data_IF_224396328578
#
_entry.id   IF_224396328578
#
_cell.length_a   1.000
_cell.length_b   1.000
_cell.length_c   1.000
_cell.angle_alpha   90.00
_cell.angle_beta   90.00
_cell.angle_gamma   90.00
#
_symmetry.space_group_name_H-M   'P 1'
#
loop_
_entity.id
_entity.type
_entity.pdbx_description
1 polymer ?
#
# COMPACT_ATOMS: atom_id res chain seq x y z
N UNK A 1 -64.04 -38.59 52.41
CA UNK A 1 -63.62 -37.63 51.22
C UNK A 1 -62.77 -36.45 51.62
N UNK A 2 -61.63 -36.37 51.83
CA UNK A 2 -60.80 -35.09 51.79
C UNK A 2 -59.51 -35.82 51.35
N UNK A 3 -59.02 -35.88 49.66
CA UNK A 3 -57.74 -35.57 49.30
C UNK A 3 -57.94 -35.96 47.94
N UNK A 4 -58.45 -34.44 47.29
CA UNK A 4 -58.03 -34.34 45.82
C UNK A 4 -58.18 -32.41 45.62
N UNK A 5 -57.21 -32.35 46.12
CA UNK A 5 -57.27 -30.12 46.01
C UNK A 5 -55.87 -30.09 46.55
N UNK A 6 -54.53 -30.87 45.98
CA UNK A 6 -53.22 -29.94 45.92
C UNK A 6 -52.04 -30.80 44.82
N UNK A 7 -52.52 -30.42 43.72
CA UNK A 7 -51.61 -30.87 42.57
C UNK A 7 -51.53 -29.85 41.29
N UNK A 8 -52.32 -29.05 41.75
CA UNK A 8 -53.05 -27.93 40.97
C UNK A 8 -51.89 -26.50 41.19
N UNK A 9 -51.17 -26.55 41.94
CA UNK A 9 -50.45 -25.12 42.35
C UNK A 9 -48.71 -25.68 42.27
N UNK A 10 -47.97 -26.54 41.76
CA UNK A 10 -46.93 -26.34 41.37
C UNK A 10 -46.40 -26.68 40.05
N UNK A 11 -47.48 -26.51 38.82
CA UNK A 11 -47.36 -26.03 37.21
C UNK A 11 -46.84 -24.82 36.87
N UNK A 12 -47.30 -23.89 37.80
CA UNK A 12 -47.72 -22.72 37.03
C UNK A 12 -46.43 -21.42 37.67
N UNK A 13 -45.14 -22.24 38.51
CA UNK A 13 -43.87 -21.22 38.58
C UNK A 13 -42.38 -21.28 37.81
N UNK A 14 -42.80 -22.94 36.67
CA UNK A 14 -41.74 -23.30 35.85
C UNK A 14 -41.46 -22.66 34.42
N UNK A 15 -42.36 -21.54 34.36
CA UNK A 15 -42.29 -21.28 33.12
C UNK A 15 -41.81 -19.25 32.74
N UNK A 16 -41.41 -19.27 33.93
CA UNK A 16 -41.23 -17.43 33.81
C UNK A 16 -39.33 -17.45 34.16
N UNK A 17 -38.50 -18.36 33.72
CA UNK A 17 -37.11 -18.09 33.86
C UNK A 17 -36.39 -18.52 32.71
N UNK A 18 -36.82 -18.15 31.45
CA UNK A 18 -36.44 -18.53 30.27
C UNK A 18 -36.92 -17.23 29.52
N UNK A 19 -36.91 -16.33 30.03
CA UNK A 19 -36.39 -14.44 29.07
C UNK A 19 -35.10 -13.86 29.76
N UNK A 20 -33.94 -14.87 29.68
CA UNK A 20 -32.99 -14.58 30.38
C UNK A 20 -31.94 -14.03 29.39
N UNK A 21 -32.01 -12.76 28.68
CA UNK A 21 -30.86 -12.12 28.26
C UNK A 21 -29.97 -12.71 27.53
N UNK A 22 -30.13 -12.92 26.09
CA UNK A 22 -29.29 -12.32 24.92
C UNK A 22 -28.78 -11.22 25.61
N UNK A 23 -27.98 -11.27 26.81
CA UNK A 23 -26.40 -10.09 26.77
C UNK A 23 -26.17 -10.21 25.91
N UNK A 24 -26.42 -9.38 24.81
CA UNK A 24 -25.79 -8.67 23.82
C UNK A 24 -24.16 -8.63 24.47
N UNK A 25 -23.29 -9.00 23.95
CA UNK A 25 -21.88 -9.05 24.53
C UNK A 25 -21.55 -7.99 24.38
N UNK A 26 -20.93 -6.90 24.81
CA UNK A 26 -20.61 -5.46 24.83
C UNK A 26 -19.76 -5.77 23.31
N UNK A 27 -19.71 -5.24 22.49
CA UNK A 27 -19.57 -5.36 21.23
C UNK A 27 -18.03 -4.53 21.65
N UNK A 28 -16.52 -5.49 21.75
CA UNK A 28 -15.42 -4.59 22.23
C UNK A 28 -14.56 -3.73 21.31
N UNK A 29 -14.70 -2.75 21.54
CA UNK A 29 -14.03 -1.35 20.64
C UNK A 29 -12.57 -2.24 19.96
N UNK A 30 -12.45 -1.34 19.10
CA UNK A 30 -11.25 -2.37 18.22
C UNK A 30 -10.09 -1.05 17.79
N UNK A 31 -9.10 -1.88 17.89
CA UNK A 31 -7.65 -1.04 18.01
C UNK A 31 -6.61 -1.99 16.85
N UNK A 32 -6.22 -0.48 15.42
CA UNK A 32 -5.30 -1.62 14.43
C UNK A 32 -4.40 -0.23 14.24
N UNK A 33 -3.08 -0.83 13.93
CA UNK A 33 -2.04 -0.26 13.99
C UNK A 33 -1.81 -0.09 12.50
N UNK A 34 -1.22 1.02 12.06
CA UNK A 34 -0.68 0.86 10.65
C UNK A 34 0.94 1.44 10.51
N UNK A 35 1.49 0.67 10.07
CA UNK A 35 3.01 1.17 9.77
C UNK A 35 3.24 0.95 8.98
N UNK A 36 3.95 2.23 8.28
CA UNK A 36 4.26 2.46 6.92
C UNK A 36 5.99 2.03 6.71
N UNK A 37 6.54 2.27 5.81
CA UNK A 37 7.89 2.11 5.63
C UNK A 37 8.73 3.28 6.21
N UNK A 38 8.03 4.56 5.96
CA UNK A 38 8.41 5.66 6.36
C UNK A 38 7.15 6.80 6.24
N UNK A 39 7.37 8.04 6.85
CA UNK A 39 6.67 9.32 6.77
C UNK A 39 6.84 9.63 4.94
N UNK A 40 5.60 9.75 4.45
CA UNK A 40 5.36 9.88 2.68
C UNK A 40 3.89 10.28 2.76
N UNK A 41 3.91 11.09 1.59
CA UNK A 41 2.35 11.64 1.38
C UNK A 41 1.15 10.63 0.75
N UNK A 42 2.23 9.40 0.07
CA UNK A 42 1.35 8.30 0.04
C UNK A 42 0.95 7.46 0.39
N UNK A 43 1.33 7.02 2.08
CA UNK A 43 1.14 6.29 2.93
C UNK A 43 -0.21 7.41 4.02
N UNK A 44 0.21 9.09 4.18
CA UNK A 44 -0.94 9.40 3.92
C UNK A 44 -1.85 9.23 3.83
N UNK A 45 -2.29 9.18 2.26
CA UNK A 45 -3.74 8.74 1.71
C UNK A 45 -4.08 7.25 2.02
N UNK A 46 -2.98 6.11 2.41
CA UNK A 46 -3.50 4.70 2.79
C UNK A 46 -4.43 5.11 4.43
N UNK A 47 -3.50 6.05 5.00
CA UNK A 47 -4.03 5.97 6.35
C UNK A 47 -5.68 7.03 6.48
N UNK A 48 -6.20 8.11 5.20
CA UNK A 48 -7.25 8.59 5.03
C UNK A 48 -7.76 7.32 4.72
N UNK A 49 -7.70 6.58 4.05
CA UNK A 49 -8.57 5.13 3.62
C UNK A 49 -8.91 4.78 4.54
N UNK A 50 -8.10 4.25 5.64
CA UNK A 50 -8.03 3.10 6.63
C UNK A 50 -9.33 4.27 7.68
N UNK A 51 -9.49 5.43 8.02
CA UNK A 51 -9.81 6.40 8.66
C UNK A 51 -10.93 6.37 8.32
N UNK A 52 -11.08 6.33 6.96
CA UNK A 52 -12.80 6.55 6.57
C UNK A 52 -13.45 5.41 6.46
N UNK A 53 -12.77 4.26 6.50
CA UNK A 53 -13.06 2.57 6.20
C UNK A 53 -13.61 2.33 8.02
N UNK A 54 -13.06 2.89 8.62
CA UNK A 54 -13.04 2.65 10.13
C UNK A 54 -14.71 3.21 10.33
N UNK A 55 -14.48 4.43 10.14
CA UNK A 55 -15.57 5.55 10.36
C UNK A 55 -16.78 5.07 9.88
N UNK A 56 -17.03 4.32 8.75
CA UNK A 56 -18.16 3.71 7.77
C UNK A 56 -18.35 1.92 8.78
N UNK A 57 -17.25 1.35 9.08
CA UNK A 57 -17.76 0.25 9.90
C UNK A 57 -17.92 0.53 11.35
N UNK A 58 -18.03 1.80 11.85
CA UNK A 58 -18.19 1.84 13.25
C UNK A 58 -19.86 2.32 13.29
N UNK A 59 -19.81 3.00 12.40
CA UNK A 59 -21.60 3.32 11.79
C UNK A 59 -22.30 1.98 11.58
N UNK A 60 -21.87 1.52 10.66
CA UNK A 60 -22.41 -0.34 10.75
C UNK A 60 -22.53 -0.95 11.74
N UNK A 61 -21.47 -1.54 12.60
CA UNK A 61 -21.40 -2.08 13.65
C UNK A 61 -21.37 -1.41 15.11
N UNK A 62 -22.03 -0.36 15.27
CA UNK A 62 -21.97 0.30 16.41
C UNK A 62 -21.03 0.18 17.53
N UNK A 63 -19.70 -0.39 17.13
CA UNK A 63 -18.57 -0.44 18.01
C UNK A 63 -17.38 0.75 17.22
N UNK A 64 -16.75 1.04 18.30
CA UNK A 64 -15.40 2.34 18.03
C UNK A 64 -13.70 1.24 17.47
N UNK A 65 -13.60 1.86 16.21
CA UNK A 65 -12.69 1.66 15.36
C UNK A 65 -11.32 2.71 15.66
N UNK A 66 -10.42 2.51 16.29
CA UNK A 66 -9.19 2.99 16.52
C UNK A 66 -8.16 3.03 15.05
N UNK A 67 -7.74 3.86 14.73
CA UNK A 67 -6.56 3.52 13.79
C UNK A 67 -5.70 4.56 14.26
N UNK A 68 -4.07 3.53 14.34
CA UNK A 68 -3.20 4.01 15.25
C UNK A 68 -2.41 3.80 14.11
N UNK A 69 -1.89 5.54 13.35
CA UNK A 69 -0.80 5.43 12.47
C UNK A 69 0.81 5.53 12.98
N UNK A 70 1.70 4.84 13.04
CA UNK A 70 3.03 4.78 13.56
C UNK A 70 4.05 4.57 12.26
N UNK A 71 3.81 6.05 11.39
CA UNK A 71 5.11 5.78 10.45
C UNK A 71 6.57 6.37 11.46
N UNK A 72 7.33 5.53 10.87
CA UNK A 72 8.82 5.98 10.88
C UNK A 72 9.42 7.09 10.36
N UNK A 73 10.09 7.68 10.85
CA UNK A 73 10.45 8.99 10.63
C UNK A 73 11.60 8.94 9.63
N UNK A 74 12.53 7.63 9.52
CA UNK A 74 13.00 7.27 8.49
C UNK A 74 13.21 6.06 7.90
N UNK A 75 13.47 5.79 6.80
CA UNK A 75 13.13 4.70 6.21
C UNK A 75 14.90 3.54 6.46
N UNK A 76 14.38 3.15 8.00
CA UNK A 76 15.05 2.14 8.69
C UNK A 76 14.59 0.70 8.70
N UNK A 77 14.74 0.17 8.87
CA UNK A 77 14.66 -1.57 8.67
C UNK A 77 14.45 -1.25 10.52
N UNK A 78 14.96 -0.82 11.24
CA UNK A 78 15.63 -1.30 12.58
C UNK A 78 14.71 -0.29 13.55
N UNK A 79 14.65 0.83 13.33
CA UNK A 79 13.24 1.87 13.19
C UNK A 79 12.28 1.19 13.39
N UNK A 80 11.75 0.63 11.77
CA UNK A 80 10.37 0.61 11.71
C UNK A 80 10.11 -0.94 12.33
N UNK A 81 10.95 -2.17 12.86
CA UNK A 81 10.85 -2.69 13.56
C UNK A 81 10.83 -2.56 15.22
N UNK A 82 11.71 -1.67 15.51
CA UNK A 82 11.59 -1.17 17.03
C UNK A 82 9.55 -0.33 16.94
N UNK A 83 9.08 0.08 16.13
CA UNK A 83 7.64 0.48 16.36
C UNK A 83 6.61 -0.87 15.63
N UNK A 84 7.58 -1.59 14.94
CA UNK A 84 6.09 -2.94 15.19
C UNK A 84 6.34 -3.74 16.63
N UNK A 85 7.32 -3.89 17.04
CA UNK A 85 7.76 -4.61 18.69
C UNK A 85 6.73 -3.76 19.27
N UNK A 86 7.30 -2.03 19.57
CA UNK A 86 6.38 -1.55 20.37
C UNK A 86 4.38 -1.18 20.03
N UNK A 87 4.17 -1.48 18.88
CA UNK A 87 2.87 -1.77 18.46
C UNK A 87 2.14 -2.80 19.37
N UNK A 88 3.00 -3.98 19.30
CA UNK A 88 2.55 -4.69 19.37
C UNK A 88 2.63 -5.55 21.31
N UNK A 89 3.39 -4.70 21.83
CA UNK A 89 3.45 -4.60 23.26
C UNK A 89 1.94 -3.95 23.62
N UNK A 90 1.33 -3.31 23.02
CA UNK A 90 0.05 -2.60 23.31
C UNK A 90 -0.75 -3.45 22.84
N UNK A 91 -1.14 -4.71 22.44
CA UNK A 91 -1.84 -5.55 21.98
C UNK A 91 -2.79 -5.02 21.05
N UNK A 92 -2.85 -4.46 20.33
CA UNK A 92 -3.54 -4.21 19.24
C UNK A 92 -4.34 -5.40 18.54
N UNK A 93 -6.15 -4.99 18.30
CA UNK A 93 -6.82 -6.49 17.79
C UNK A 93 -6.10 -6.72 16.52
N UNK A 94 -5.26 -6.05 15.79
CA UNK A 94 -4.60 -6.64 14.18
C UNK A 94 -3.41 -5.13 14.43
N UNK A 95 -2.22 -5.74 13.13
CA UNK A 95 -1.46 -4.38 12.35
C UNK A 95 -0.92 -5.06 11.12
N UNK A 96 -1.56 -3.89 10.38
CA UNK A 96 -1.11 -3.56 8.73
C UNK A 96 0.59 -2.79 8.87
N UNK A 97 0.92 -3.74 8.25
CA UNK A 97 2.57 -3.37 7.92
C UNK A 97 2.91 -3.23 6.55
N UNK A 98 3.36 -2.07 5.98
CA UNK A 98 4.41 -2.03 4.32
C UNK A 98 5.59 -2.65 4.99
N UNK A 99 6.52 -3.48 4.42
CA UNK A 99 7.57 -3.55 5.08
C UNK A 99 8.48 -3.37 4.12
N UNK A 100 9.33 -2.59 5.13
CA UNK A 100 10.84 -1.91 4.40
C UNK A 100 12.04 -2.70 3.54
N UNK A 101 11.91 -4.24 4.29
CA UNK A 101 12.53 -5.15 3.72
C UNK A 101 12.35 -6.71 4.00
N UNK A 102 12.27 -6.87 2.66
CA UNK A 102 11.67 -8.15 3.13
C UNK A 102 12.28 -9.59 4.20
N UNK A 103 13.80 -9.05 4.15
CA UNK A 103 14.13 -10.58 5.07
C UNK A 103 14.41 -9.39 6.52
N UNK A 104 14.87 -8.41 6.76
CA UNK A 104 14.94 -7.99 7.36
C UNK A 104 13.73 -7.57 8.71
N UNK A 105 12.65 -7.26 8.31
CA UNK A 105 10.99 -7.60 8.96
C UNK A 105 10.65 -8.68 9.29
N UNK A 106 11.12 -9.87 8.73
CA UNK A 106 10.66 -11.30 8.53
C UNK A 106 10.53 -11.51 10.64
N UNK A 107 11.87 -11.71 10.57
CA UNK A 107 11.68 -12.13 12.39
C UNK A 107 10.61 -11.53 13.19
N UNK A 108 10.29 -10.44 13.32
CA UNK A 108 9.80 -8.92 14.36
C UNK A 108 8.14 -10.04 13.74
N UNK A 109 7.42 -9.88 12.11
CA UNK A 109 6.46 -9.87 12.09
C UNK A 109 6.21 -11.59 12.20
N UNK A 110 7.34 -12.78 12.34
CA UNK A 110 7.21 -13.70 12.86
C UNK A 110 6.44 -14.11 14.40
N UNK A 111 7.32 -13.14 14.98
CA UNK A 111 7.22 -13.19 16.42
C UNK A 111 5.43 -12.55 16.80
N UNK A 112 5.21 -11.51 16.07
CA UNK A 112 3.92 -10.18 16.17
C UNK A 112 2.89 -11.91 16.38
N UNK A 113 2.92 -12.23 14.80
CA UNK A 113 2.50 -13.69 14.43
C UNK A 113 1.75 -14.73 15.88
N UNK A 114 3.07 -15.10 16.51
CA UNK A 114 2.97 -15.91 17.75
C UNK A 114 2.66 -15.33 18.57
N UNK A 115 2.36 -14.08 19.06
CA UNK A 115 1.76 -13.74 20.06
C UNK A 115 0.19 -13.45 19.90
N UNK A 116 -0.43 -14.09 18.76
CA UNK A 116 -1.66 -14.03 18.91
C UNK A 116 -2.47 -12.66 18.00
N UNK A 117 -1.59 -11.98 17.37
CA UNK A 117 -2.26 -10.57 16.56
C UNK A 117 -2.23 -10.97 15.58
N UNK A 118 -3.50 -10.69 14.57
CA UNK A 118 -3.62 -10.47 13.39
C UNK A 118 -2.77 -9.58 12.75
N UNK A 119 -2.30 -9.88 11.75
CA UNK A 119 -1.02 -8.96 10.84
C UNK A 119 -1.12 -9.22 9.42
N UNK A 120 -1.36 -8.30 9.14
CA UNK A 120 -1.40 -8.27 7.29
C UNK A 120 -0.02 -7.49 6.68
N UNK A 121 0.66 -7.23 5.35
CA UNK A 121 1.16 -7.12 4.84
C UNK A 121 0.12 -5.62 3.37
N UNK A 122 0.36 -4.29 3.51
CA UNK A 122 0.03 -3.27 2.37
C UNK A 122 1.06 -3.18 1.58
N UNK A 123 0.86 -2.57 0.44
CA UNK A 123 1.43 -2.01 -0.30
C UNK A 123 3.01 -3.17 -0.86
N UNK A 124 2.75 -4.29 -0.76
CA UNK A 124 3.99 -5.61 -0.34
C UNK A 124 3.27 -6.79 -0.76
N UNK A 125 4.53 -7.70 -1.51
CA UNK A 125 3.98 -9.04 -1.59
C UNK A 125 3.86 -9.51 -0.41
N UNK A 126 2.79 -10.44 -0.22
CA UNK A 126 2.86 -11.80 0.99
C UNK A 126 4.22 -12.15 0.87
N UNK A 127 5.04 -12.24 2.03
CA UNK A 127 6.30 -12.97 2.24
C UNK A 127 5.93 -14.83 1.75
N UNK A 128 6.73 -15.20 1.01
CA UNK A 128 6.47 -16.49 0.70
C UNK A 128 6.44 -17.91 1.81
N UNK A 129 5.38 -18.12 1.96
CA UNK A 129 5.26 -19.58 2.47
C UNK A 129 4.78 -18.82 3.86
N UNK A 130 4.34 -17.49 4.47
CA UNK A 130 4.36 -16.97 5.34
C UNK A 130 2.85 -17.20 6.29
N UNK A 131 2.09 -17.36 4.85
CA UNK A 131 0.42 -17.30 4.86
C UNK A 131 -0.03 -15.98 5.62
N UNK A 132 0.30 -14.72 5.34
CA UNK A 132 0.44 -13.37 5.40
C UNK A 132 -0.84 -12.76 4.92
N UNK A 133 -1.82 -12.62 4.65
CA UNK A 133 -2.57 -11.61 4.04
C UNK A 133 -1.53 -10.45 3.10
N UNK A 134 -1.80 -10.40 1.94
CA UNK A 134 -1.20 -9.07 1.32
C UNK A 134 -2.72 -8.19 0.84
N UNK A 135 -2.45 -6.94 0.96
CA UNK A 135 -3.72 -6.22 0.66
C UNK A 135 -2.54 -4.91 -0.35
N UNK A 136 -2.97 -5.13 -1.62
CA UNK A 136 -2.32 -4.36 -2.44
C UNK A 136 -3.02 -4.26 -3.93
N UNK A 137 -1.80 -4.06 -4.84
CA UNK A 137 -2.00 -4.69 -6.21
C UNK A 137 -0.85 -6.01 -6.71
N UNK A 138 -1.30 -5.80 -8.87
CA UNK A 138 -0.09 -6.77 -9.05
C UNK A 138 0.90 -6.10 -9.12
N UNK A 139 2.41 -5.71 -8.45
CA UNK A 139 3.13 -4.53 -8.90
C UNK A 139 4.40 -5.02 -9.78
N UNK A 140 4.17 -6.46 -10.04
CA UNK A 140 4.51 -6.93 -11.57
C UNK A 140 3.86 -6.28 -12.90
N UNK A 141 2.87 -6.97 -12.92
CA UNK A 141 2.13 -6.12 -14.52
C UNK A 141 2.04 -4.77 -13.86
N UNK A 142 1.57 -3.93 -12.81
CA UNK A 142 2.47 -2.47 -13.13
C UNK A 142 3.57 -1.78 -13.49
N UNK A 143 4.54 -2.78 -13.23
CA UNK A 143 5.76 -2.71 -13.75
C UNK A 143 5.68 -2.88 -15.06
N UNK A 144 5.26 -3.72 -15.88
CA UNK A 144 5.01 -3.82 -17.21
C UNK A 144 4.22 -3.02 -17.90
N UNK A 145 2.98 -2.76 -17.64
CA UNK A 145 1.94 -1.46 -17.65
C UNK A 145 2.94 -0.24 -17.49
N UNK A 146 3.56 -0.06 -17.15
CA UNK A 146 4.57 1.47 -16.99
C UNK A 146 6.02 1.01 -18.75
N UNK A 147 6.34 0.21 -18.70
CA UNK A 147 7.35 -0.13 -19.40
C UNK A 147 7.09 -0.51 -20.99
N UNK A 148 5.67 -1.02 -21.16
CA UNK A 148 5.03 -1.00 -22.26
C UNK A 148 4.71 0.05 -22.93
N UNK A 149 4.08 0.87 -22.05
CA UNK A 149 3.52 2.29 -22.26
C UNK A 149 4.92 2.71 -23.37
N UNK A 150 5.87 2.93 -22.44
CA UNK A 150 7.60 4.01 -22.57
C UNK A 150 7.59 3.19 -23.96
N UNK A 151 7.83 2.06 -24.18
CA UNK A 151 8.47 1.22 -25.36
C UNK A 151 7.41 1.42 -26.32
N UNK A 152 6.40 1.29 -26.40
CA UNK A 152 5.42 1.74 -27.19
C UNK A 152 5.73 3.43 -27.60
N UNK A 153 5.12 4.56 -27.16
CA UNK A 153 5.71 5.81 -27.09
C UNK A 153 7.50 5.94 -27.82
N UNK A 154 8.08 5.51 -27.41
CA UNK A 154 9.60 5.20 -28.25
C UNK A 154 9.82 4.21 -29.49
N UNK A 155 9.08 3.79 -29.51
CA UNK A 155 8.76 3.27 -31.37
C UNK A 155 9.99 1.71 -30.49
N UNK A 156 10.34 1.09 -29.87
CA UNK A 156 10.99 0.32 -29.18
C UNK A 156 12.45 0.49 -30.06
N UNK A 157 13.02 1.71 -29.31
CA UNK A 157 14.53 2.46 -29.68
C UNK A 157 14.66 3.49 -29.01
N UNK A 158 15.80 3.31 -27.99
CA UNK A 158 16.41 4.93 -27.41
C UNK A 158 16.81 3.95 -25.72
N UNK A 159 17.74 5.03 -25.65
CA UNK A 159 18.25 4.69 -24.05
C UNK A 159 17.22 4.72 -23.15
N UNK A 160 16.80 3.79 -22.33
CA UNK A 160 15.69 3.83 -20.75
C UNK A 160 16.14 4.27 -19.64
N UNK A 161 15.94 4.75 -18.78
CA UNK A 161 16.40 4.57 -17.20
C UNK A 161 15.83 4.22 -16.61
N UNK A 162 16.06 3.56 -15.33
CA UNK A 162 14.83 2.76 -14.45
C UNK A 162 15.12 3.26 -13.10
N UNK A 163 14.82 4.25 -12.28
CA UNK A 163 15.32 4.86 -10.64
C UNK A 163 14.64 3.83 -10.08
N UNK A 164 15.21 2.95 -9.43
CA UNK A 164 14.78 2.45 -7.97
C UNK A 164 14.43 3.48 -7.19
N UNK A 165 13.65 2.89 -5.94
CA UNK A 165 12.57 3.56 -5.12
C UNK A 165 14.15 2.88 -3.88
N UNK A 166 13.42 1.74 -2.64
CA UNK A 166 14.74 1.26 -2.03
C UNK A 166 14.78 -0.13 -2.50
N UNK A 167 16.12 -0.50 -3.08
CA UNK A 167 16.23 -1.83 -3.47
C UNK A 167 15.76 -3.34 -2.90
N UNK A 168 15.55 -3.14 -1.49
CA UNK A 168 15.23 -4.23 -0.82
C UNK A 168 13.82 -4.13 -0.23
N UNK A 169 12.95 -3.02 -0.78
CA UNK A 169 11.54 -3.44 -0.94
C UNK A 169 10.72 -4.10 -1.22
N UNK A 170 10.17 -4.95 -1.24
CA UNK A 170 9.62 -6.15 -2.27
C UNK A 170 8.80 -5.49 -3.82
N UNK A 171 7.71 -4.82 -3.09
CA UNK A 171 7.03 -4.37 -4.46
C UNK A 171 8.01 -3.30 -5.68
N UNK A 172 8.91 -2.48 -4.75
CA UNK A 172 9.93 -1.58 -5.51
C UNK A 172 10.92 -2.39 -6.46
N UNK A 173 11.08 -3.63 -5.83
CA UNK A 173 11.99 -4.57 -6.45
C UNK A 173 11.12 -5.53 -8.12
N UNK A 174 9.92 -5.97 -7.27
CA UNK A 174 8.89 -6.40 -8.42
C UNK A 174 8.41 -5.70 -9.37
N UNK A 175 8.37 -4.28 -9.09
CA UNK A 175 8.47 -3.26 -10.38
C UNK A 175 9.47 -3.31 -11.28
N UNK A 176 10.52 -3.27 -10.56
CA UNK A 176 11.64 -3.27 -11.09
C UNK A 176 12.45 -4.07 -11.79
N UNK A 177 11.98 -5.23 -11.71
CA UNK A 177 12.08 -6.40 -12.44
C UNK A 177 11.10 -6.56 -13.49
N UNK A 178 9.75 -6.14 -13.20
CA UNK A 178 9.24 -6.13 -14.46
C UNK A 178 9.49 -5.53 -15.75
N UNK A 179 9.99 -4.21 -15.35
CA UNK A 179 10.32 -3.45 -16.10
C UNK A 179 11.27 -3.38 -16.93
N UNK A 180 12.71 -3.82 -16.16
CA UNK A 180 13.96 -4.62 -17.46
C UNK A 180 13.41 -5.54 -18.04
N UNK A 181 12.34 -6.88 -17.44
CA UNK A 181 12.01 -7.87 -18.47
C UNK A 181 11.72 -7.02 -19.57
N UNK A 182 10.64 -6.46 -19.64
CA UNK A 182 10.02 -5.94 -20.83
C UNK A 182 10.57 -5.23 -21.72
N UNK A 183 11.65 -4.08 -21.05
CA UNK A 183 12.90 -3.32 -21.64
C UNK A 183 13.96 -4.45 -22.33
N UNK A 184 14.02 -5.49 -22.10
CA UNK A 184 14.95 -6.71 -22.51
C UNK A 184 14.56 -7.43 -23.84
N UNK A 185 12.98 -7.02 -24.06
CA UNK A 185 12.22 -7.80 -25.25
C UNK A 185 12.62 -6.93 -26.32
N UNK A 186 13.35 -5.79 -26.50
CA UNK A 186 12.92 -5.04 -27.55
C UNK A 186 14.68 -5.00 -27.37
N UNK A 187 15.43 -5.54 -28.50
CA UNK A 187 16.72 -5.16 -28.90
C UNK A 187 17.10 -3.56 -29.44
N UNK A 188 16.59 -2.78 -29.53
CA UNK A 188 16.53 -1.38 -30.25
C UNK A 188 16.66 -0.43 -28.43
N UNK A 189 16.23 -0.96 -27.74
CA UNK A 189 16.20 -0.57 -25.95
C UNK A 189 17.65 -0.71 -25.60
N UNK A 190 18.15 0.15 -25.03
CA UNK A 190 19.37 0.19 -24.02
C UNK A 190 19.11 0.97 -22.91
N UNK A 191 19.22 -0.36 -21.99
CA UNK A 191 19.29 -0.17 -20.68
C UNK A 191 19.74 0.68 -19.71
N UNK A 192 19.81 1.56 -18.99
CA UNK A 192 20.35 2.65 -18.43
C UNK A 192 20.07 3.00 -16.67
N UNK A 193 20.49 2.64 -15.97
CA UNK A 193 20.84 2.19 -13.94
C UNK A 193 20.26 4.15 -13.66
N UNK A 194 18.95 4.27 -13.68
CA UNK A 194 18.56 5.26 -13.38
C UNK A 194 18.74 6.02 -11.92
N UNK A 195 19.48 5.57 -11.22
CA UNK A 195 19.66 5.45 -9.54
C UNK A 195 18.74 5.13 -8.79
N UNK A 196 19.17 5.22 -7.77
CA UNK A 196 17.94 5.20 -6.05
C UNK A 196 17.72 6.22 -5.90
N UNK A 197 15.98 6.77 -5.46
CA UNK A 197 15.93 7.89 -5.03
C UNK A 197 15.71 7.44 -3.29
N UNK A 198 15.57 6.31 -2.61
CA UNK A 198 15.41 6.20 -1.54
C UNK A 198 14.02 6.53 -1.31
N UNK A 199 13.22 6.39 -2.15
CA UNK A 199 11.30 7.15 -1.82
C UNK A 199 11.73 8.67 -1.23
N UNK A 200 12.70 9.16 -1.89
CA UNK A 200 12.95 10.80 -1.73
C UNK A 200 12.71 11.89 -2.57
N UNK A 201 12.04 12.79 -3.00
CA UNK A 201 11.80 13.61 -3.91
C UNK A 201 12.88 14.27 -4.51
N UNK A 202 13.90 15.02 -3.52
CA UNK A 202 15.20 15.37 -3.66
C UNK A 202 16.28 14.85 -4.06
N UNK A 203 16.43 13.78 -3.44
CA UNK A 203 17.20 12.44 -3.86
C UNK A 203 16.71 12.00 -5.61
N UNK A 204 15.95 11.91 -5.77
CA UNK A 204 15.31 11.44 -7.36
C UNK A 204 15.53 12.86 -7.92
N UNK A 205 15.38 13.77 -8.03
CA UNK A 205 16.08 15.09 -8.84
C UNK A 205 17.34 14.90 -8.95
N UNK A 206 18.11 14.85 -8.20
CA UNK A 206 19.60 14.95 -8.34
C UNK A 206 19.98 13.50 -8.76
N UNK A 207 19.87 12.68 -8.56
CA UNK A 207 19.93 11.25 -9.23
C UNK A 207 19.45 11.22 -11.03
N UNK A 208 18.02 12.16 -11.16
CA UNK A 208 18.05 12.17 -12.77
C UNK A 208 18.15 13.29 -13.32
N UNK A 209 18.78 14.19 -12.54
CA UNK A 209 19.48 15.31 -13.12
C UNK A 209 21.04 14.55 -13.46
N UNK A 210 21.79 14.33 -12.78
CA UNK A 210 23.15 13.34 -12.85
C UNK A 210 22.78 12.29 -14.11
N UNK A 211 22.29 11.34 -14.24
CA UNK A 211 21.77 10.75 -15.24
C UNK A 211 21.69 11.20 -16.43
N UNK A 212 20.72 12.04 -16.57
CA UNK A 212 20.45 12.99 -18.30
C UNK A 212 22.05 13.98 -18.31
N UNK A 213 22.77 14.34 -17.24
CA UNK A 213 23.96 14.68 -17.75
C UNK A 213 25.10 13.61 -18.50
N UNK A 214 25.07 12.47 -17.77
CA UNK A 214 25.85 11.71 -18.19
C UNK A 214 25.67 11.09 -19.04
N UNK A 215 24.02 10.83 -19.47
CA UNK A 215 23.18 10.34 -21.05
C UNK A 215 22.62 11.52 -21.38
N UNK A 216 23.66 12.19 -22.56
CA UNK A 216 22.83 13.42 -23.21
C UNK A 216 21.26 13.21 -24.25
N UNK A 217 21.54 11.70 -25.27
CA UNK A 217 20.71 11.11 -25.47
C UNK A 217 19.16 10.21 -24.86
N UNK A 218 19.41 10.08 -23.76
CA UNK A 218 18.39 9.30 -23.04
C UNK A 218 17.17 9.87 -23.35
N UNK A 219 16.65 8.43 -23.41
CA UNK A 219 14.72 8.49 -24.54
C UNK A 219 14.13 8.42 -23.34
N UNK A 220 13.47 7.42 -22.34
CA UNK A 220 12.79 7.42 -21.44
C UNK A 220 13.62 7.35 -19.95
N UNK A 221 12.36 7.68 -18.98
CA UNK A 221 12.62 7.11 -17.74
C UNK A 221 11.20 6.38 -17.66
N UNK A 222 11.85 5.63 -16.46
CA UNK A 222 10.69 4.47 -15.83
C UNK A 222 11.17 4.75 -14.35
N UNK A 223 10.00 4.43 -13.05
CA UNK A 223 10.57 4.50 -11.92
C UNK A 223 9.79 3.69 -10.61
N UNK A 224 10.36 3.16 -9.87
CA UNK A 224 9.73 2.28 -9.21
C UNK A 224 8.77 2.52 -7.65
N UNK A 225 8.63 3.58 -7.06
CA UNK A 225 8.16 4.69 -5.97
C UNK A 225 7.18 5.47 -6.39
N UNK A 226 6.93 6.06 -5.65
CA UNK A 226 5.70 7.20 -5.57
C UNK A 226 6.56 8.83 -5.38
N UNK A 227 7.74 8.84 -5.13
CA UNK A 227 8.37 10.10 -5.02
C UNK A 227 9.48 10.48 -6.59
N UNK A 228 9.96 9.52 -7.11
CA UNK A 228 10.76 9.66 -8.28
C UNK A 228 9.82 10.17 -9.01
N UNK A 229 8.98 10.19 -9.33
CA UNK A 229 7.85 10.29 -10.94
C UNK A 229 8.04 12.21 -10.36
N UNK A 230 7.58 13.05 -9.31
CA UNK A 230 8.20 13.99 -8.93
C UNK A 230 9.30 14.77 -9.18
N UNK A 231 10.76 13.97 -8.66
CA UNK A 231 11.50 14.63 -8.85
C UNK A 231 12.09 14.20 -10.45
N UNK A 232 12.03 13.11 -10.61
CA UNK A 232 12.32 13.33 -12.50
C UNK A 232 11.86 14.28 -12.88
N UNK A 233 10.35 14.43 -12.99
CA UNK A 233 9.43 15.60 -13.94
C UNK A 233 10.48 17.04 -13.40
N UNK A 234 10.69 17.11 -11.99
CA UNK A 234 11.42 18.50 -12.00
C UNK A 234 12.75 19.10 -12.54
N UNK A 235 13.05 17.52 -12.31
CA UNK A 235 15.10 17.44 -12.94
C UNK A 235 14.71 17.53 -14.51
N UNK A 236 13.91 17.15 -15.80
CA UNK A 236 13.18 17.11 -16.67
C UNK A 236 13.15 18.60 -16.89
N UNK A 237 12.07 18.78 -16.35
CA UNK A 237 12.20 20.74 -16.63
C UNK A 237 13.12 21.45 -16.48
N UNK A 238 13.99 21.11 -15.71
CA UNK A 238 15.19 22.14 -15.58
C UNK A 238 16.09 21.99 -16.50
N UNK A 239 16.41 20.96 -16.46
CA UNK A 239 17.09 20.30 -17.99
C UNK A 239 16.95 20.85 -19.08
N UNK A 240 15.74 21.76 -19.49
CA UNK A 240 14.82 21.70 -20.47
C UNK A 240 14.63 20.53 -21.48
N UNK A 241 14.39 19.43 -21.17
CA UNK A 241 14.34 18.26 -21.84
C UNK A 241 12.85 18.10 -21.66
N UNK A 242 12.18 18.51 -21.51
CA UNK A 242 10.34 18.22 -22.06
C UNK A 242 10.52 17.60 -23.35
N UNK A 243 9.22 17.02 -23.82
CA UNK A 243 9.48 15.86 -24.87
C UNK A 243 10.30 15.81 -25.87
N UNK A 244 11.84 15.64 -24.86
CA UNK A 244 13.13 14.65 -25.40
C UNK A 244 13.04 13.60 -24.60
N UNK A 245 13.06 13.67 -23.12
CA UNK A 245 12.68 12.64 -22.17
C UNK A 245 11.18 12.30 -21.83
N UNK A 246 10.49 10.78 -22.28
CA UNK A 246 9.49 10.35 -22.31
C UNK A 246 9.95 9.92 -20.52
N UNK A 247 9.12 10.72 -19.80
CA UNK A 247 8.67 10.05 -18.26
C UNK A 247 7.21 9.27 -18.54
N UNK A 248 7.16 8.05 -18.42
CA UNK A 248 6.17 7.32 -17.55
C UNK A 248 5.73 6.77 -16.28
N UNK A 249 5.24 7.22 -15.83
CA UNK A 249 5.19 7.70 -14.23
C UNK A 249 4.87 6.41 -13.35
N UNK A 250 4.92 6.54 -11.73
CA UNK A 250 4.37 5.65 -10.71
C UNK A 250 3.16 6.63 -10.09
N UNK A 251 2.16 5.96 -9.40
CA UNK A 251 1.19 6.63 -8.90
C UNK A 251 0.48 7.35 -8.93
N UNK A 252 -0.48 8.86 -8.30
CA UNK A 252 -1.15 9.62 -8.17
C UNK A 252 -1.56 10.52 -7.39
N UNK A 253 -0.08 11.05 -6.80
CA UNK A 253 -0.54 12.20 -6.26
C UNK A 253 -0.37 13.19 -6.48
N UNK A 254 -0.99 14.39 -6.02
CA UNK A 254 -1.09 15.70 -6.46
C UNK A 254 -0.05 16.43 -7.31
N UNK A 255 1.22 16.00 -6.81
CA UNK A 255 2.09 16.71 -7.82
C UNK A 255 2.65 15.73 -8.75
N UNK A 256 2.39 14.75 -8.92
CA UNK A 256 2.64 14.28 -10.50
C UNK A 256 1.19 13.62 -11.15
N UNK A 257 0.01 14.38 -10.55
CA UNK A 257 -0.68 14.65 -11.61
C UNK A 257 -0.78 15.66 -11.67
N UNK A 258 -0.48 16.97 -11.58
CA UNK A 258 0.17 18.44 -11.50
C UNK A 258 1.01 17.73 -13.51
N UNK A 259 2.26 17.38 -13.16
CA UNK A 259 3.20 17.19 -13.90
C UNK A 259 2.84 16.10 -15.21
N UNK A 260 1.33 15.34 -15.10
CA UNK A 260 0.63 15.17 -16.32
C UNK A 260 -0.27 16.17 -17.13
N UNK A 261 -0.43 16.67 -16.33
CA UNK A 261 -1.43 17.79 -17.02
C UNK A 261 -0.53 18.74 -17.67
N UNK A 262 0.53 19.11 -17.09
CA UNK A 262 1.84 19.85 -18.35
C UNK A 262 2.62 19.47 -18.71
N UNK A 263 2.25 17.90 -19.00
CA UNK A 263 2.67 16.98 -20.36
C UNK A 263 4.47 16.93 -19.53
N UNK A 264 4.53 16.45 -18.70
CA UNK A 264 5.96 16.35 -18.54
C UNK A 264 6.29 14.84 -17.81
N UNK A 265 4.73 14.24 -17.48
CA UNK A 265 4.85 13.17 -17.29
C UNK A 265 3.73 12.70 -18.38
N UNK A 266 4.00 11.44 -18.87
CA UNK A 266 3.40 11.19 -20.07
C UNK A 266 1.88 10.85 -19.53
N UNK A 267 1.73 9.92 -18.99
CA UNK A 267 0.74 8.87 -17.99
C UNK A 267 1.58 8.37 -16.55
N UNK A 268 1.18 7.85 -15.92
CA UNK A 268 1.25 7.11 -14.79
C UNK A 268 0.76 5.91 -14.53
N UNK A 269 0.92 4.44 -14.33
CA UNK A 269 0.24 3.12 -13.77
C UNK A 269 0.60 3.29 -12.03
N UNK A 270 -1.01 3.58 -11.32
CA UNK A 270 -1.44 4.13 -10.04
C UNK A 270 -1.54 3.06 -9.61
N UNK A 271 -1.17 2.76 -8.74
CA UNK A 271 -1.79 2.42 -7.09
C UNK A 271 -2.91 3.07 -6.39
N UNK A 272 -3.90 1.91 -5.92
CA UNK A 272 -5.29 2.83 -5.13
C UNK A 272 -4.49 2.87 -3.75
N UNK A 273 -4.08 4.19 -3.07
CA UNK A 273 -3.60 4.17 -1.62
C UNK A 273 -4.86 4.20 -0.19
N UNK A 274 -6.03 4.70 -0.72
CA UNK A 274 -7.13 4.76 -0.04
C UNK A 274 -7.65 3.51 -0.12
N UNK A 275 -8.05 3.07 -0.61
CA UNK A 275 -8.37 1.64 -1.21
C UNK A 275 -7.97 0.46 -0.38
N UNK A 276 -5.96 0.96 -0.34
CA UNK A 276 -5.16 -0.37 0.45
C UNK A 276 -5.58 0.22 1.94
N UNK A 277 -5.74 1.18 2.17
CA UNK A 277 -6.01 1.42 3.81
C UNK A 277 -7.25 0.95 4.14
N UNK A 278 -8.00 1.41 3.33
CA UNK A 278 -9.57 0.78 3.53
C UNK A 278 -9.52 -0.58 3.45
N UNK A 279 -9.03 -1.62 2.84
CA UNK A 279 -9.43 -2.86 2.41
C UNK A 279 -8.53 -3.28 3.29
N UNK A 280 -7.33 -2.78 4.34
CA UNK A 280 -6.34 -3.38 5.46
C UNK A 280 -7.38 -3.70 6.95
N UNK A 281 -8.14 -2.26 6.98
CA UNK A 281 -9.05 -2.86 8.26
C UNK A 281 -10.08 -3.38 8.11
N UNK A 282 -10.66 -3.66 6.40
CA UNK A 282 -11.35 -4.77 6.55
C UNK A 282 -11.19 -6.26 6.65
N UNK A 283 -9.51 -6.41 6.35
CA UNK A 283 -8.94 -7.93 6.57
C UNK A 283 -8.64 -7.62 8.14
N UNK A 284 -7.82 -6.75 8.38
CA UNK A 284 -7.33 -7.27 10.21
C UNK A 284 -9.38 -7.23 11.38
N UNK A 285 -10.17 -6.53 10.44
CA UNK A 285 -11.77 -7.17 11.11
C UNK A 285 -11.76 -8.35 10.65
N UNK A 286 -11.71 -8.73 9.57
CA UNK A 286 -12.33 -10.42 9.35
C UNK A 286 -11.47 -11.14 10.31
N UNK A 287 -10.13 -11.00 10.79
CA UNK A 287 -9.24 -11.60 10.86
C UNK A 287 -9.77 -11.56 12.68
N UNK A 288 -10.17 -10.43 12.93
CA UNK A 288 -10.58 -10.50 14.71
C UNK A 288 -11.72 -11.37 14.83
N UNK A 289 -12.18 -11.31 14.03
CA UNK A 289 -13.88 -12.31 14.41
C UNK A 289 -13.60 -13.87 13.85
N UNK A 290 -12.44 -13.83 13.63
CA UNK A 290 -12.06 -15.59 13.14
C UNK A 290 -12.52 -15.93 11.42
N UNK A 291 -12.67 -15.01 10.50
CA UNK A 291 -12.99 -15.10 9.35
C UNK A 291 -11.45 -15.57 8.50
N UNK A 292 -12.11 -16.62 7.70
CA UNK A 292 -10.58 -16.61 6.58
C UNK A 292 -10.27 -15.49 5.87
N UNK A 293 -9.15 -14.70 5.57
CA UNK A 293 -8.43 -14.43 5.02
C UNK A 293 -7.80 -14.82 3.55
N UNK A 294 -7.87 -14.21 2.35
CA UNK A 294 -7.26 -14.72 1.17
C UNK A 294 -5.78 -14.40 1.36
N UNK A 295 -5.16 -15.14 0.56
CA UNK A 295 -3.73 -15.03 0.43
C UNK A 295 -3.81 -13.29 -0.41
N UNK A 296 -4.44 -12.81 -0.99
CA UNK A 296 -3.91 -11.09 -1.90
C UNK A 296 -5.00 -10.49 -1.66
N UNK A 297 -5.61 -9.41 -1.36
CA UNK A 297 -6.61 -8.84 -1.98
C UNK A 297 -6.02 -7.88 -2.75
N UNK A 298 -5.98 -7.82 -4.33
CA UNK A 298 -6.22 -7.13 -5.24
C UNK A 298 -6.30 -5.44 -5.73
N UNK A 299 -6.56 -4.39 -4.94
CA UNK A 299 -6.56 -3.05 -5.20
C UNK A 299 -7.02 -2.80 -6.61
N UNK A 300 -6.15 -3.16 -7.77
CA UNK A 300 -5.99 -2.80 -8.83
C UNK A 300 -5.10 -1.80 -9.03
N UNK A 301 -5.28 -1.43 -10.78
CA UNK A 301 -4.03 -0.31 -10.83
C UNK A 301 -5.37 0.79 -12.10
N UNK A 302 -4.95 1.80 -11.61
CA UNK A 302 -5.29 2.64 -12.27
C UNK A 302 -4.56 3.19 -13.15
N UNK A 303 -4.93 3.58 -14.23
CA UNK A 303 -3.79 4.66 -15.41
C UNK A 303 -4.30 6.32 -15.43
N UNK A 304 -3.41 6.56 -15.09
CA UNK A 304 -3.47 8.50 -14.67
C UNK A 304 -2.77 8.58 -15.97
N UNK A 305 -3.75 9.66 -17.07
CA UNK A 305 -3.55 10.06 -17.73
C UNK A 305 -3.77 11.83 -18.26
N UNK A 306 -3.50 12.69 -19.38
CA UNK A 306 -3.79 14.13 -19.11
C UNK A 306 -5.47 14.14 -19.22
N UNK A 307 -6.62 12.96 -19.45
CA UNK A 307 -7.51 13.27 -19.20
C UNK A 307 -8.41 12.54 -18.26
N UNK A 308 -7.75 12.22 -16.79
CA UNK A 308 -8.27 11.97 -15.88
C UNK A 308 -7.68 12.09 -14.82
N UNK A 309 -6.43 13.10 -14.70
CA UNK A 309 -5.01 13.45 -13.69
C UNK A 309 -6.18 14.78 -13.00
N UNK A 310 -7.00 15.30 -13.89
CA UNK A 310 -7.80 16.48 -12.40
C UNK A 310 -8.70 15.70 -11.39
N UNK A 311 -8.70 14.54 -11.57
CA UNK A 311 -9.55 13.63 -10.42
C UNK A 311 -8.72 13.87 -9.55
N UNK A 312 -7.07 13.95 -9.45
CA UNK A 312 -6.72 13.69 -8.05
C UNK A 312 -5.34 14.86 -7.78
N UNK A 313 -6.22 15.91 -8.50
CA UNK A 313 -5.27 16.85 -8.17
C UNK A 313 -5.74 17.94 -6.76
N UNK A 314 -5.41 17.65 -5.65
CA UNK A 314 -6.61 18.61 -4.31
C UNK A 314 -5.52 19.44 -4.25
N UNK A 315 -6.66 20.71 -3.87
CA UNK A 315 -6.27 22.34 -3.58
C UNK A 315 -6.07 22.76 -2.42
#
# INVERSE_FOLDING_TARGET
>A
MKRKLALGLSLLLAAIVIIGGCAQAAQQDLRFVIVPKVVHPWFDEVNIGAMEQAALMEKALGVKITIDYMAPTVADVTEQNRILEQAAVTRPNGIAVDPLDAVGNKQVMEEIRKQGIPLIVFDSPSPPGSGITSVGNNFTQQGEIAAERLVELLGGKGKVAIMQGFPTAPNHLERFEAQKAILAKYPGIEFVDGGISNDDIQTAQQQAAAVMAATPDLAGYLMCDAAAPIGIATAVKEAGKQGQVIVVGMDNLSDICVSVKEGIIESTASTIPRMQGAMSVLMLWQATIGGELPQTVDTGILIVTKDNADEFITN
#
